data_IF_106119570800
#
_entry.id   IF_106119570800
#
_cell.length_a   1.000
_cell.length_b   1.000
_cell.length_c   1.000
_cell.angle_alpha   90.00
_cell.angle_beta   90.00
_cell.angle_gamma   90.00
#
_symmetry.space_group_name_H-M   'P 1'
#
loop_
_entity.id
_entity.type
_entity.pdbx_description
1 polymer ?
#
# COMPACT_ATOMS: atom_id res chain seq x y z
N UNK A 1 -4.40 -53.01 0.51
CA UNK A 1 -4.64 -53.79 1.59
C UNK A 1 -2.96 -53.65 2.60
N UNK A 2 -3.60 -53.23 3.58
CA UNK A 2 -1.82 -53.38 4.49
C UNK A 2 -0.89 -54.44 5.17
N UNK A 3 0.17 -54.35 5.38
CA UNK A 3 0.95 -55.34 6.51
C UNK A 3 1.93 -54.67 6.68
N UNK A 4 1.54 -54.21 8.14
CA UNK A 4 2.12 -55.12 9.36
C UNK A 4 3.44 -54.81 9.69
N UNK A 5 4.18 -54.91 11.09
CA UNK A 5 4.15 -54.00 11.86
C UNK A 5 5.03 -54.11 13.06
N UNK A 6 5.00 -54.25 14.06
CA UNK A 6 5.84 -54.21 15.28
C UNK A 6 7.22 -53.99 15.45
N UNK A 7 7.85 -54.04 16.73
CA UNK A 7 7.41 -53.44 17.59
C UNK A 7 8.77 -52.79 18.91
N UNK A 8 8.62 -51.98 19.62
CA UNK A 8 8.59 -52.22 21.26
C UNK A 8 9.54 -51.35 21.91
N UNK A 9 9.05 -50.78 22.60
CA UNK A 9 8.50 -50.77 24.33
C UNK A 9 10.16 -50.56 25.03
N UNK A 10 9.73 -49.59 25.89
CA UNK A 10 9.80 -49.76 27.12
C UNK A 10 10.00 -48.24 28.25
N UNK A 11 9.59 -47.74 28.98
CA UNK A 11 8.86 -47.73 29.96
C UNK A 11 9.65 -47.07 31.19
N UNK A 12 9.34 -45.95 31.91
CA UNK A 12 9.75 -46.19 33.37
C UNK A 12 10.84 -44.96 33.75
N UNK A 13 10.91 -43.60 34.78
CA UNK A 13 9.28 -43.71 35.91
C UNK A 13 9.89 -42.40 36.54
N UNK A 14 9.45 -41.27 36.93
CA UNK A 14 9.21 -40.43 37.80
C UNK A 14 10.78 -39.61 38.71
N UNK A 15 10.65 -38.67 38.68
CA UNK A 15 10.54 -38.43 39.83
C UNK A 15 9.80 -36.53 40.26
N UNK A 16 9.17 -35.87 41.50
CA UNK A 16 8.49 -34.60 41.52
C UNK A 16 9.78 -34.50 42.45
N UNK A 17 9.93 -33.38 42.83
CA UNK A 17 10.42 -32.29 43.81
C UNK A 17 9.87 -30.87 43.80
N UNK A 18 9.22 -30.63 44.62
CA UNK A 18 8.74 -29.01 45.00
C UNK A 18 10.06 -28.16 46.11
N UNK A 19 9.97 -27.29 45.03
CA UNK A 19 11.11 -26.02 45.98
C UNK A 19 10.28 -24.73 46.21
N UNK A 20 9.32 -23.88 46.92
CA UNK A 20 8.97 -22.76 47.65
C UNK A 20 10.05 -22.29 47.86
N UNK A 21 10.40 -20.60 47.49
CA UNK A 21 10.54 -19.54 48.46
C UNK A 21 10.09 -18.46 48.41
N UNK A 22 9.49 -17.76 48.97
CA UNK A 22 9.02 -16.37 49.75
C UNK A 22 10.29 -15.80 49.60
N UNK A 23 10.32 -14.12 48.90
CA UNK A 23 10.36 -13.01 49.66
C UNK A 23 10.08 -11.54 49.54
N UNK A 24 8.63 -11.22 49.84
CA UNK A 24 8.39 -10.02 50.34
C UNK A 24 9.73 -9.13 50.94
N UNK A 25 10.13 -7.92 50.38
CA UNK A 25 10.38 -6.84 51.18
C UNK A 25 10.45 -5.48 50.50
N UNK A 26 10.10 -4.18 50.95
CA UNK A 26 10.41 -2.75 51.44
C UNK A 26 10.44 -1.72 50.32
N UNK A 27 9.29 -1.10 50.20
CA UNK A 27 9.10 0.41 50.33
C UNK A 27 10.31 1.64 50.73
N UNK A 28 10.84 2.16 50.05
CA UNK A 28 11.38 3.60 50.32
C UNK A 28 11.02 4.58 49.51
N UNK A 29 10.31 5.56 49.37
CA UNK A 29 9.93 6.39 50.28
C UNK A 29 10.92 8.07 50.06
N UNK A 30 10.99 8.52 48.76
CA UNK A 30 11.88 9.67 48.80
C UNK A 30 10.83 10.95 48.34
N UNK A 31 10.42 12.08 49.69
CA UNK A 31 10.00 13.09 49.36
C UNK A 31 10.90 14.11 49.36
N UNK A 32 11.17 15.07 48.47
CA UNK A 32 12.26 16.26 48.75
C UNK A 32 11.05 17.67 48.18
N UNK A 33 11.11 18.34 49.35
CA UNK A 33 10.29 19.94 49.20
C UNK A 33 11.45 20.75 49.50
N UNK A 34 11.28 22.07 48.43
CA UNK A 34 12.01 22.77 48.56
C UNK A 34 11.39 24.05 47.25
N UNK A 35 10.45 24.94 47.43
CA UNK A 35 10.76 26.00 47.96
C UNK A 35 11.88 27.36 47.81
N UNK A 36 11.49 27.90 46.29
CA UNK A 36 12.45 29.26 46.18
C UNK A 36 11.12 29.85 45.70
N UNK A 37 10.65 31.09 46.52
CA UNK A 37 10.13 32.52 46.04
C UNK A 37 11.32 33.14 45.23
N UNK A 38 10.38 34.43 44.51
CA UNK A 38 10.71 35.70 44.30
C UNK A 38 11.12 35.46 42.63
N UNK A 39 10.35 36.24 41.80
CA UNK A 39 10.29 37.66 41.52
C UNK A 39 8.87 37.78 40.64
N UNK A 40 8.18 39.10 41.30
CA UNK A 40 6.99 39.81 40.99
C UNK A 40 7.12 40.26 39.62
N UNK A 41 6.56 39.83 38.58
CA UNK A 41 5.77 41.20 37.40
C UNK A 41 4.23 40.93 37.14
N UNK A 42 3.16 41.49 37.91
CA UNK A 42 1.77 42.42 37.71
C UNK A 42 2.04 42.69 36.38
N UNK A 43 1.18 42.85 35.37
CA UNK A 43 0.13 43.47 34.56
C UNK A 43 -0.59 42.36 34.15
N UNK A 44 -2.10 42.65 34.33
CA UNK A 44 -3.37 42.42 33.08
C UNK A 44 -4.03 41.43 32.66
N UNK A 45 -4.35 40.82 33.49
CA UNK A 45 -5.69 40.24 33.03
C UNK A 45 -6.14 39.85 31.36
N UNK A 46 -6.03 39.16 30.96
CA UNK A 46 -7.13 38.61 29.90
C UNK A 46 -7.62 36.27 29.73
N UNK A 47 -8.61 36.67 30.44
CA UNK A 47 -8.98 35.31 30.30
C UNK A 47 -9.03 34.33 29.24
N UNK A 48 -7.54 33.39 28.97
CA UNK A 48 -7.40 32.57 27.82
C UNK A 48 -7.80 31.10 28.66
N UNK A 49 -9.36 31.09 28.44
CA UNK A 49 -9.62 30.00 28.74
C UNK A 49 -8.85 29.06 27.50
N UNK A 50 -8.10 28.23 28.27
CA UNK A 50 -7.40 27.33 27.34
C UNK A 50 -8.51 25.82 27.12
N UNK A 51 -9.66 26.08 26.13
CA UNK A 51 -9.85 25.03 25.68
C UNK A 51 -9.15 24.10 25.50
N UNK A 52 -8.92 22.96 26.25
CA UNK A 52 -8.47 21.86 26.00
C UNK A 52 -9.45 20.78 25.29
N UNK A 53 -10.16 20.83 24.26
CA UNK A 53 -10.63 19.97 23.20
C UNK A 53 -10.12 18.72 23.17
N UNK A 54 -10.37 17.74 24.36
CA UNK A 54 -10.05 16.20 23.93
C UNK A 54 -10.51 16.30 23.34
N UNK A 55 -10.83 15.86 21.83
CA UNK A 55 -11.33 15.60 20.66
C UNK A 55 -11.84 13.50 21.35
N UNK A 56 -13.49 14.23 21.23
CA UNK A 56 -13.61 12.05 21.64
C UNK A 56 -13.59 11.83 20.32
N UNK A 57 -13.66 10.51 20.23
CA UNK A 57 -13.68 9.34 19.12
C UNK A 57 -15.16 10.74 17.99
N UNK A 58 -14.64 10.40 16.79
CA UNK A 58 -15.27 10.64 15.64
C UNK A 58 -16.67 10.58 15.67
N UNK A 59 -17.37 10.76 15.82
CA UNK A 59 -19.56 10.21 15.87
C UNK A 59 -19.33 10.12 14.23
N UNK A 60 -20.09 8.80 14.33
CA UNK A 60 -20.15 8.51 12.78
C UNK A 60 -21.39 9.15 12.15
N UNK A 61 -22.70 9.55 13.07
CA UNK A 61 -23.57 10.43 12.17
C UNK A 61 -22.49 11.95 11.64
N UNK A 62 -21.88 12.26 12.29
CA UNK A 62 -20.87 13.76 11.85
C UNK A 62 -19.93 13.25 10.65
N UNK A 63 -20.06 12.32 10.46
CA UNK A 63 -19.03 11.87 9.00
C UNK A 63 -18.85 12.36 7.55
N UNK A 64 -18.45 12.95 6.88
CA UNK A 64 -18.92 13.16 5.47
C UNK A 64 -19.22 11.86 4.41
N UNK A 65 -19.17 11.01 4.97
CA UNK A 65 -19.82 9.36 4.31
C UNK A 65 -20.48 8.97 4.64
N UNK A 66 -21.19 9.14 6.01
CA UNK A 66 -22.71 8.73 6.79
C UNK A 66 -23.87 9.86 6.31
N UNK A 67 -23.00 10.91 5.33
CA UNK A 67 -24.25 11.86 5.06
C UNK A 67 -25.26 11.47 4.28
N UNK A 68 -26.88 11.91 4.34
CA UNK A 68 -27.54 11.34 3.13
C UNK A 68 -27.42 12.41 1.54
N UNK A 69 -27.10 11.41 0.65
CA UNK A 69 -27.32 12.78 -0.34
C UNK A 69 -28.42 13.30 -0.85
N UNK A 70 -28.66 14.33 -0.80
CA UNK A 70 -30.17 15.04 -1.26
C UNK A 70 -30.52 14.93 -2.58
N UNK A 71 -29.45 14.24 -3.89
CA UNK A 71 -30.35 14.02 -4.67
C UNK A 71 -30.92 12.18 -5.02
N UNK A 72 -30.44 12.01 -4.03
CA UNK A 72 -30.91 10.34 -4.02
C UNK A 72 -31.89 10.08 -3.13
N UNK A 73 -32.74 11.32 -2.03
CA UNK A 73 -33.54 10.69 -1.07
C UNK A 73 -34.84 9.53 -1.55
N UNK A 74 -35.34 9.58 -2.95
CA UNK A 74 -36.56 8.79 -3.10
C UNK A 74 -36.04 7.95 -4.28
N UNK A 75 -34.45 7.63 -4.12
CA UNK A 75 -33.98 6.49 -5.69
C UNK A 75 -34.34 5.07 -5.44
N UNK A 76 -35.32 4.72 -4.41
CA UNK A 76 -35.65 3.45 -4.67
C UNK A 76 -37.26 3.41 -5.56
N UNK A 77 -37.30 4.29 -5.95
CA UNK A 77 -38.93 5.15 -6.80
C UNK A 77 -38.23 5.17 -7.59
N UNK A 78 -37.15 5.52 -8.10
CA UNK A 78 -37.03 5.77 -9.46
C UNK A 78 -36.99 4.89 -10.85
N UNK A 79 -36.98 4.97 -12.21
CA UNK A 79 -36.74 3.64 -12.81
C UNK A 79 -35.94 3.83 -13.27
N UNK A 80 -35.10 2.24 -13.37
CA UNK A 80 -33.47 1.72 -13.85
C UNK A 80 -32.83 2.59 -13.99
N UNK A 81 -33.56 3.00 -15.32
CA UNK A 81 -32.37 4.09 -16.07
C UNK A 81 -32.59 5.07 -15.26
N UNK A 82 -33.17 5.90 -14.50
CA UNK A 82 -32.57 7.08 -14.19
C UNK A 82 -31.89 6.49 -12.72
N UNK A 83 -31.98 5.30 -12.47
CA UNK A 83 -31.00 4.86 -10.93
C UNK A 83 -29.52 5.01 -11.65
N UNK A 84 -30.00 3.97 -12.64
CA UNK A 84 -28.22 4.30 -13.16
C UNK A 84 -27.70 5.57 -14.06
N UNK A 85 -28.30 6.65 -14.12
CA UNK A 85 -28.38 7.92 -14.34
C UNK A 85 -27.43 8.60 -13.17
N UNK A 86 -28.11 8.43 -12.45
CA UNK A 86 -27.81 9.34 -10.61
C UNK A 86 -26.61 8.88 -10.75
N UNK A 87 -26.63 7.56 -9.90
CA UNK A 87 -25.43 6.82 -9.68
C UNK A 87 -23.97 7.42 -10.74
N UNK A 88 -24.26 7.32 -12.15
CA UNK A 88 -22.95 8.20 -13.32
C UNK A 88 -22.69 9.57 -13.19
N UNK A 89 -24.18 10.56 -12.99
CA UNK A 89 -23.82 11.70 -12.44
C UNK A 89 -23.22 11.71 -11.06
N UNK A 90 -23.14 10.84 -10.40
CA UNK A 90 -22.65 11.12 -8.95
C UNK A 90 -20.62 10.76 -9.28
N UNK A 91 -21.00 9.31 -9.70
CA UNK A 91 -19.24 8.73 -10.35
C UNK A 91 -18.10 10.00 -10.46
N UNK A 92 -18.88 10.93 -11.84
CA UNK A 92 -18.42 11.67 -12.32
C UNK A 92 -17.59 12.61 -11.53
N UNK A 93 -18.12 13.15 -9.88
CA UNK A 93 -17.66 14.00 -9.11
C UNK A 93 -16.03 13.20 -8.56
N UNK A 94 -15.83 12.17 -9.32
CA UNK A 94 -15.24 11.54 -8.22
C UNK A 94 -13.50 11.86 -8.54
N UNK A 95 -13.48 12.04 -9.64
CA UNK A 95 -12.08 12.42 -10.87
C UNK A 95 -11.53 13.98 -10.17
N UNK A 96 -12.73 14.83 -9.75
CA UNK A 96 -12.55 16.52 -9.50
C UNK A 96 -11.86 16.03 -7.34
N UNK A 97 -12.56 15.36 -6.99
CA UNK A 97 -12.25 14.80 -5.90
C UNK A 97 -10.65 14.39 -5.71
N UNK A 98 -10.37 13.46 -6.12
CA UNK A 98 -8.93 12.97 -6.73
C UNK A 98 -8.03 13.72 -7.00
N UNK A 99 -7.99 15.08 -7.69
CA UNK A 99 -7.56 16.02 -8.35
C UNK A 99 -7.04 17.15 -7.18
N UNK A 100 -7.98 16.87 -6.26
CA UNK A 100 -7.89 18.22 -5.41
C UNK A 100 -6.60 17.24 -4.47
N UNK A 101 -6.44 16.14 -4.36
CA UNK A 101 -5.31 15.38 -3.39
C UNK A 101 -3.92 15.10 -4.04
N UNK A 102 -3.68 14.81 -5.05
CA UNK A 102 -2.76 15.35 -6.02
C UNK A 102 -1.60 15.49 -5.45
N UNK A 103 -1.37 16.40 -4.70
CA UNK A 103 -0.14 17.15 -4.07
C UNK A 103 0.45 15.77 -2.68
N UNK A 104 -0.40 15.11 -2.52
CA UNK A 104 -0.30 13.87 -0.97
C UNK A 104 -0.07 12.91 -1.57
N UNK A 105 -0.73 12.36 -2.96
CA UNK A 105 -0.94 11.08 -3.86
C UNK A 105 1.11 11.74 -4.36
N UNK A 106 1.58 12.43 -4.79
CA UNK A 106 2.79 12.40 -5.32
C UNK A 106 3.73 12.78 -4.05
N UNK A 107 3.29 13.09 -2.93
CA UNK A 107 4.11 12.84 -1.90
C UNK A 107 4.54 11.86 -0.94
N UNK A 108 3.10 10.60 -1.38
CA UNK A 108 3.77 9.19 -1.21
C UNK A 108 4.30 8.85 -2.11
N UNK A 109 4.06 9.03 -3.52
CA UNK A 109 4.91 8.16 -4.39
C UNK A 109 6.49 8.43 -4.34
N UNK A 110 7.02 10.14 -3.72
CA UNK A 110 8.17 10.30 -3.01
C UNK A 110 8.93 9.72 -2.05
N UNK A 111 8.48 9.46 -1.03
CA UNK A 111 8.55 8.67 -0.37
C UNK A 111 8.74 6.91 -0.26
N UNK A 112 7.83 6.43 -1.19
CA UNK A 112 8.59 4.83 -1.38
C UNK A 112 9.19 4.72 -2.19
N UNK A 113 9.00 5.28 -3.38
CA UNK A 113 10.35 5.49 -4.32
C UNK A 113 12.32 5.27 -4.11
N UNK A 114 12.30 5.96 -2.82
CA UNK A 114 13.93 5.51 -2.60
C UNK A 114 13.75 4.65 -1.61
N UNK A 115 12.56 4.00 -0.98
CA UNK A 115 12.53 3.04 -0.32
C UNK A 115 12.27 1.67 -1.09
N UNK A 116 11.91 1.66 -2.13
CA UNK A 116 11.73 0.61 -3.09
C UNK A 116 12.76 0.32 -3.64
N UNK A 117 13.89 1.63 -4.17
CA UNK A 117 15.05 0.91 -4.50
C UNK A 117 16.18 0.69 -3.46
N UNK A 118 15.81 0.67 -2.03
CA UNK A 118 16.99 0.24 -1.01
C UNK A 118 16.20 -0.99 -1.03
N UNK A 119 15.35 -1.71 -1.40
CA UNK A 119 14.50 -3.08 -1.68
C UNK A 119 13.40 -3.11 -0.42
N UNK A 120 12.98 -2.09 0.07
CA UNK A 120 11.80 -2.32 1.30
C UNK A 120 10.47 -2.06 -0.03
N UNK A 121 9.81 -2.70 0.81
CA UNK A 121 8.06 -3.02 0.47
C UNK A 121 6.97 -1.66 0.75
N UNK A 122 5.68 -1.93 0.14
CA UNK A 122 4.62 -1.33 0.06
C UNK A 122 3.65 -2.70 0.80
N UNK A 123 3.08 -2.17 1.76
CA UNK A 123 2.16 -2.71 2.71
C UNK A 123 0.66 -1.57 2.27
N UNK A 124 -0.52 -2.41 2.14
CA UNK A 124 -1.56 -1.67 2.13
C UNK A 124 -2.24 -2.38 2.85
N UNK A 125 -3.02 -1.88 4.19
CA UNK A 125 -3.69 -2.86 5.03
C UNK A 125 -4.93 -1.37 5.08
N UNK A 126 -6.20 -2.79 5.54
CA UNK A 126 -7.42 -2.21 5.54
C UNK A 126 -8.30 -2.78 5.71
N UNK A 127 -9.58 -2.65 6.43
CA UNK A 127 -11.00 -3.54 5.90
C UNK A 127 -11.93 -3.31 5.26
N UNK A 128 -12.80 -4.51 4.90
CA UNK A 128 -13.58 -4.43 4.04
C UNK A 128 -13.29 -4.33 2.22
N UNK A 129 -14.06 -3.04 1.87
CA UNK A 129 -13.50 -3.09 0.19
C UNK A 129 -12.70 -2.10 0.01
N UNK A 130 -11.79 -1.48 1.22
CA UNK A 130 -10.78 -0.74 1.32
C UNK A 130 -9.45 -2.02 1.55
N UNK A 131 -9.69 -2.68 2.35
CA UNK A 131 -8.13 -3.93 1.86
C UNK A 131 -8.49 -4.83 0.62
N UNK A 132 -9.50 -5.14 0.09
CA UNK A 132 -9.59 -5.51 -0.84
C UNK A 132 -9.25 -5.27 -1.99
N UNK A 133 -9.53 -3.86 -2.09
CA UNK A 133 -9.00 -2.09 -3.06
C UNK A 133 -7.49 -2.96 -2.92
N UNK A 134 -6.95 -2.90 -1.87
CA UNK A 134 -5.49 -2.48 -1.45
C UNK A 134 -4.75 -4.25 -2.09
N UNK A 135 -5.09 -5.29 -2.06
CA UNK A 135 -4.96 -6.71 -2.24
C UNK A 135 -5.11 -7.03 -3.96
N UNK A 136 -6.45 -5.52 -4.56
CA UNK A 136 -6.39 -5.81 -6.16
C UNK A 136 -5.28 -5.16 -6.30
N UNK A 137 -4.77 -3.87 -5.89
CA UNK A 137 -3.15 -3.33 -6.66
C UNK A 137 -2.41 -3.88 -6.07
N UNK A 138 -1.86 -4.56 -5.05
CA UNK A 138 -0.69 -5.19 -4.80
C UNK A 138 -1.07 -6.16 -6.30
N UNK A 139 -2.30 -7.17 -6.26
CA UNK A 139 -1.95 -8.15 -7.05
C UNK A 139 -1.90 -8.48 -8.65
N UNK A 140 -1.95 -6.91 -8.82
CA UNK A 140 -1.09 -6.14 -11.05
C UNK A 140 -0.07 -5.94 -10.70
N UNK A 141 0.74 -5.98 -9.76
CA UNK A 141 2.24 -5.54 -9.73
C UNK A 141 3.08 -6.17 -10.46
N UNK A 142 3.48 -7.33 -9.97
CA UNK A 142 3.71 -8.58 -10.91
C UNK A 142 3.93 -8.37 -12.18
N UNK A 143 2.67 -8.81 -12.39
CA UNK A 143 1.76 -9.03 -14.00
C UNK A 143 2.46 -7.48 -14.98
N UNK A 144 2.27 -6.90 -14.40
CA UNK A 144 2.38 -5.42 -15.15
C UNK A 144 3.76 -5.04 -15.08
N UNK A 145 4.68 -4.94 -13.94
CA UNK A 145 5.81 -4.56 -14.03
C UNK A 145 7.43 -5.35 -13.55
N UNK A 146 6.77 -6.58 -13.96
CA UNK A 146 7.56 -7.96 -13.41
C UNK A 146 8.19 -7.40 -12.55
N UNK A 147 7.48 -6.98 -11.31
CA UNK A 147 8.36 -6.54 -9.94
C UNK A 147 8.21 -8.28 -8.97
N UNK A 148 8.76 -8.05 -8.15
CA UNK A 148 8.56 -9.81 -7.04
C UNK A 148 7.02 -9.63 -6.47
N UNK A 149 6.42 -10.21 -6.15
CA UNK A 149 5.50 -10.20 -5.31
C UNK A 149 5.19 -10.59 -4.50
N UNK A 150 6.15 -9.87 -3.53
CA UNK A 150 6.45 -9.43 -2.18
C UNK A 150 6.56 -7.57 -2.45
N UNK A 151 6.63 -6.65 -3.15
CA UNK A 151 7.15 -5.89 -3.57
C UNK A 151 5.39 -4.90 -3.14
N UNK A 152 4.69 -5.29 -3.15
CA UNK A 152 3.42 -4.74 -2.55
C UNK A 152 2.68 -5.36 -2.21
N UNK A 153 2.46 -5.26 -0.79
CA UNK A 153 1.55 -6.75 -0.40
C UNK A 153 -0.06 -5.98 0.49
N UNK A 154 -1.13 -6.81 0.15
CA UNK A 154 -2.59 -6.31 1.14
C UNK A 154 -2.35 -7.00 1.97
N UNK A 155 -3.15 -6.59 2.81
CA UNK A 155 -3.58 -7.01 3.83
C UNK A 155 -5.25 -6.62 4.65
N UNK A 156 -5.91 -7.62 4.25
CA UNK A 156 -7.33 -7.12 5.06
C UNK A 156 -7.46 -7.67 5.96
N UNK A 157 -8.22 -6.82 7.46
CA UNK A 157 -8.76 -7.14 8.32
C UNK A 157 -9.64 -8.62 8.22
N UNK A 158 -9.65 -9.68 8.95
CA UNK A 158 -9.87 -11.17 8.82
C UNK A 158 -9.24 -11.92 8.24
N UNK A 159 -8.09 -11.23 7.32
CA UNK A 159 -7.54 -12.36 6.67
C UNK A 159 -8.10 -12.85 5.17
N UNK A 160 -7.57 -14.43 4.48
CA UNK A 160 -7.92 -14.02 3.35
C UNK A 160 -9.49 -14.61 3.47
N UNK A 161 -10.17 -15.18 4.34
CA UNK A 161 -11.57 -15.24 4.53
C UNK A 161 -12.29 -14.12 3.82
N UNK A 162 -11.47 -12.98 4.57
CA UNK A 162 -12.67 -11.71 3.80
C UNK A 162 -12.27 -11.36 2.85
N UNK A 163 -11.36 -11.49 2.04
CA UNK A 163 -11.01 -11.46 0.49
C UNK A 163 -12.86 -11.36 -0.27
N UNK A 164 -13.21 -12.56 0.26
CA UNK A 164 -14.86 -12.90 -0.40
C UNK A 164 -15.96 -12.94 0.28
N UNK A 165 -15.61 -12.45 1.63
CA UNK A 165 -17.08 -12.77 2.66
C UNK A 165 -16.57 -11.00 3.53
N UNK A 166 -17.42 -10.93 4.51
CA UNK A 166 -17.65 -10.16 5.77
C UNK A 166 -17.19 -10.99 6.67
N UNK A 167 -16.16 -10.29 7.83
CA UNK A 167 -16.16 -10.91 8.53
C UNK A 167 -16.12 -9.76 9.87
N UNK A 168 -17.75 -10.02 10.61
CA UNK A 168 -18.15 -9.25 11.70
C UNK A 168 -17.37 -8.86 12.49
N UNK A 169 -16.83 -7.93 12.78
CA UNK A 169 -16.09 -6.99 14.27
C UNK A 169 -14.18 -7.08 13.70
N UNK A 170 -14.01 -7.88 12.78
CA UNK A 170 -12.71 -7.81 12.54
C UNK A 170 -12.27 -6.40 12.17
N UNK A 171 -12.74 -5.43 11.61
CA UNK A 171 -12.28 -3.50 11.13
C UNK A 171 -12.22 -2.85 13.01
N UNK A 172 -12.83 -3.47 13.83
CA UNK A 172 -12.96 -2.85 15.29
C UNK A 172 -12.01 -3.30 16.02
N UNK A 173 -10.87 -3.69 15.69
CA UNK A 173 -9.97 -4.32 16.41
C UNK A 173 -8.10 -4.10 16.03
N UNK A 174 -7.51 -3.02 16.71
CA UNK A 174 -6.72 -2.13 16.56
C UNK A 174 -5.95 -2.99 16.70
N UNK A 175 -5.48 -4.12 17.78
CA UNK A 175 -3.99 -5.26 17.75
C UNK A 175 -4.58 -5.85 16.99
N UNK A 176 -5.43 -6.22 16.34
CA UNK A 176 -5.12 -6.98 14.86
C UNK A 176 -4.51 -6.87 13.92
N UNK A 177 -4.94 -5.44 13.74
CA UNK A 177 -4.21 -4.47 12.48
C UNK A 177 -2.76 -4.65 13.19
N UNK A 178 -2.17 -4.58 13.91
CA UNK A 178 -0.67 -4.39 14.89
C UNK A 178 0.06 -5.94 14.57
N UNK A 179 -0.60 -6.82 14.72
CA UNK A 179 -0.89 -8.10 14.66
C UNK A 179 -0.55 -9.26 13.56
N UNK A 180 -1.07 -8.22 12.73
CA UNK A 180 -1.13 -9.01 11.52
C UNK A 180 0.46 -7.76 10.63
N UNK A 181 0.30 -7.40 10.69
CA UNK A 181 1.93 -6.65 10.10
C UNK A 181 3.14 -7.24 11.46
N UNK A 182 3.02 -7.81 12.29
CA UNK A 182 4.46 -8.33 13.08
C UNK A 182 4.12 -9.94 12.65
N UNK A 183 3.41 -10.41 11.61
CA UNK A 183 3.33 -11.49 11.31
C UNK A 183 3.96 -11.15 9.65
N UNK A 184 4.04 -10.43 9.07
CA UNK A 184 4.81 -10.48 7.90
C UNK A 184 6.43 -11.21 8.33
N UNK A 185 6.75 -11.99 6.81
CA UNK A 185 7.72 -12.53 6.52
C UNK A 185 8.33 -11.93 5.46
N UNK A 186 9.67 -11.47 5.29
CA UNK A 186 10.75 -11.08 6.58
C UNK A 186 9.73 -9.84 7.33
N UNK A 187 9.74 -9.91 8.91
CA UNK A 187 8.84 -8.71 9.51
C UNK A 187 8.89 -7.08 8.86
N UNK A 188 8.07 -6.29 9.14
CA UNK A 188 8.26 -5.05 8.93
C UNK A 188 9.09 -4.19 9.32
N UNK A 189 9.62 -3.12 8.74
CA UNK A 189 11.21 -2.58 8.94
C UNK A 189 10.94 -0.85 8.62
N UNK A 190 12.66 -0.62 9.04
CA UNK A 190 11.94 0.92 8.73
C UNK A 190 12.05 1.31 7.04
N UNK A 191 12.47 0.43 6.01
CA UNK A 191 12.56 0.64 4.89
C UNK A 191 11.13 0.32 4.32
N UNK A 192 10.12 -0.03 5.02
CA UNK A 192 8.71 -0.32 4.43
C UNK A 192 8.29 0.67 4.44
N UNK A 193 6.74 1.03 3.82
CA UNK A 193 5.84 1.39 3.76
C UNK A 193 4.50 0.97 3.90
N UNK A 194 3.70 1.71 4.53
CA UNK A 194 2.82 0.86 5.40
C UNK A 194 1.73 2.37 4.89
N UNK A 195 0.74 1.36 3.95
CA UNK A 195 -0.43 2.63 4.00
C UNK A 195 -2.05 2.22 3.90
N UNK A 196 -2.22 2.69 5.44
CA UNK A 196 -3.63 2.65 5.67
C UNK A 196 -4.67 3.29 5.09
N UNK A 197 -5.97 2.39 4.81
CA UNK A 197 -7.03 2.98 4.32
C UNK A 197 -8.06 2.32 5.10
N UNK A 198 -8.52 3.55 5.33
CA UNK A 198 -9.96 3.53 5.72
C UNK A 198 -10.89 5.02 4.99
N UNK A 199 -11.55 4.39 4.49
CA UNK A 199 -12.87 5.70 3.85
C UNK A 199 -13.28 6.43 4.95
N UNK A 200 -13.98 5.68 6.14
CA UNK A 200 -14.40 6.56 7.57
C UNK A 200 -13.00 7.46 8.11
N UNK A 201 -12.21 7.42 7.76
CA UNK A 201 -10.74 7.84 8.30
C UNK A 201 -10.86 7.44 9.92
N UNK A 202 -11.44 6.51 10.25
CA UNK A 202 -11.54 6.41 12.20
C UNK A 202 -11.46 4.52 12.36
N UNK A 203 -11.22 3.86 11.41
CA UNK A 203 -11.32 2.39 11.13
C UNK A 203 -10.23 1.60 12.51
N UNK A 204 -10.51 1.07 13.38
CA UNK A 204 -9.78 1.13 14.31
C UNK A 204 -8.54 0.10 14.09
N UNK A 205 -8.70 -1.29 13.05
CA UNK A 205 -7.66 -2.19 12.76
C UNK A 205 -6.45 -1.03 12.04
N UNK A 206 -7.09 -0.41 11.37
CA UNK A 206 -6.01 0.74 10.35
C UNK A 206 -5.49 1.14 11.31
N UNK A 207 -6.14 2.21 12.51
CA UNK A 207 -5.42 2.70 12.86
C UNK A 207 -4.22 2.26 14.22
N UNK A 208 -4.50 0.91 14.45
CA UNK A 208 -3.76 -0.10 15.67
C UNK A 208 -2.00 -0.48 13.84
N UNK A 209 -2.60 -0.62 13.03
CA UNK A 209 -1.87 -0.95 12.19
C UNK A 209 -0.81 0.18 12.03
N UNK A 210 -1.37 1.58 11.94
CA UNK A 210 -0.53 2.57 11.37
C UNK A 210 0.38 3.04 12.98
N UNK A 211 -0.12 2.60 13.85
CA UNK A 211 0.45 3.15 15.16
C UNK A 211 1.73 2.11 15.45
N UNK A 212 1.52 1.10 14.65
CA UNK A 212 2.61 -0.30 14.44
C UNK A 212 3.51 -0.02 13.95
N UNK A 213 3.30 0.72 12.46
CA UNK A 213 4.16 0.98 11.50
C UNK A 213 5.14 2.04 11.76
N UNK A 214 4.31 2.82 12.87
CA UNK A 214 4.81 4.13 13.10
C UNK A 214 6.13 3.99 14.05
N UNK A 215 6.00 2.96 14.88
CA UNK A 215 6.74 2.27 16.15
C UNK A 215 8.01 1.47 15.76
N UNK A 216 7.96 1.23 14.63
CA UNK A 216 8.92 0.43 13.87
C UNK A 216 9.93 1.35 13.17
N UNK A 217 9.62 2.46 12.90
CA UNK A 217 9.96 3.54 12.15
C UNK A 217 9.61 3.48 10.80
N UNK A 218 8.75 2.38 10.14
CA UNK A 218 8.17 2.26 9.07
C UNK A 218 7.36 3.89 8.11
N UNK A 219 8.01 4.35 7.13
CA UNK A 219 6.96 5.19 6.61
C UNK A 219 5.41 4.93 6.55
N UNK A 220 4.78 5.80 6.80
CA UNK A 220 3.42 5.54 6.99
C UNK A 220 2.88 6.79 6.03
N UNK A 221 1.53 5.90 5.33
CA UNK A 221 0.74 6.60 4.50
C UNK A 221 -0.80 6.54 5.07
N UNK A 222 -1.45 7.55 5.24
CA UNK A 222 -3.02 7.30 5.59
C UNK A 222 -4.17 7.86 4.30
N UNK A 223 -4.93 7.17 3.68
CA UNK A 223 -6.01 7.21 2.74
C UNK A 223 -7.01 7.38 4.06
N UNK A 224 -8.57 8.54 3.33
CA UNK A 224 -9.32 8.77 4.03
C UNK A 224 -10.14 9.34 3.05
N UNK A 225 -11.42 9.25 2.76
CA UNK A 225 -12.53 9.80 2.52
C UNK A 225 -13.28 10.62 3.27
N UNK A 226 -13.30 11.58 4.07
CA UNK A 226 -14.12 12.28 5.52
C UNK A 226 -12.57 12.83 5.74
N UNK A 227 -12.86 14.66 6.12
CA UNK A 227 -12.16 15.51 6.84
C UNK A 227 -12.90 16.15 7.84
N UNK A 228 -12.26 15.99 9.40
CA UNK A 228 -11.02 15.70 9.73
C UNK A 228 -11.13 14.11 9.51
N UNK A 229 -9.83 13.20 9.49
CA UNK A 229 -9.82 12.16 10.06
C UNK A 229 -9.58 11.50 11.34
N UNK A 230 -9.39 10.48 12.00
CA UNK A 230 -8.49 10.03 13.26
C UNK A 230 -6.92 9.91 12.79
N UNK A 231 -6.93 9.86 11.06
CA UNK A 231 -5.81 9.35 10.70
C UNK A 231 -4.69 10.59 10.88
N UNK A 232 -5.03 11.76 11.23
CA UNK A 232 -4.57 12.55 11.00
C UNK A 232 -3.33 12.41 12.15
N UNK A 233 -1.69 12.58 12.06
CA UNK A 233 -1.22 12.54 13.26
C UNK A 233 -0.54 11.44 13.47
N UNK A 234 -1.01 10.44 12.77
CA UNK A 234 -0.40 8.89 12.73
C UNK A 234 0.38 8.54 11.24
N UNK A 235 0.35 9.68 10.16
CA UNK A 235 0.92 9.25 9.25
C UNK A 235 2.06 10.57 8.95
N UNK A 236 2.94 10.00 8.49
CA UNK A 236 3.44 11.09 7.09
C UNK A 236 3.17 11.84 6.27
N UNK A 237 2.36 11.02 5.61
CA UNK A 237 1.35 11.41 4.29
C UNK A 237 0.03 11.11 4.89
N UNK A 238 -0.86 12.12 4.56
CA UNK A 238 -1.70 12.08 4.89
C UNK A 238 -3.35 12.41 3.87
N UNK A 239 -3.71 11.64 2.65
CA UNK A 239 -4.63 11.75 1.75
C UNK A 239 -5.49 12.14 1.94
N UNK A 240 -6.69 12.66 1.97
CA UNK A 240 -8.24 13.26 2.37
C UNK A 240 -8.97 13.39 1.24
N UNK A 241 -9.61 12.53 0.36
CA UNK A 241 -9.97 12.21 -0.63
C UNK A 241 -11.04 13.04 -0.76
N UNK A 242 -12.20 13.60 -0.40
CA UNK A 242 -13.44 14.00 -0.08
C UNK A 242 -14.75 13.98 -1.18
N UNK A 243 -15.06 12.73 -1.45
CA UNK A 243 -15.69 12.17 -2.39
C UNK A 243 -17.66 12.79 -2.18
N UNK A 244 -17.98 13.14 -0.65
CA UNK A 244 -19.04 14.05 -0.37
C UNK A 244 -20.09 12.47 -0.36
N UNK A 245 -21.19 12.59 0.36
CA UNK A 245 -22.29 11.30 0.40
C UNK A 245 -22.58 10.70 -0.76
N UNK A 246 -22.58 9.49 -0.23
CA UNK A 246 -23.21 8.42 -1.40
C UNK A 246 -24.25 8.56 -1.79
N UNK A 247 -24.80 7.67 -2.89
CA UNK A 247 -25.91 7.25 -3.34
C UNK A 247 -26.96 6.43 -2.64
N UNK A 248 -26.07 5.25 -1.69
CA UNK A 248 -26.72 4.39 -1.10
C UNK A 248 -25.85 5.50 0.45
N UNK A 249 -26.78 5.91 1.04
CA UNK A 249 -25.86 6.54 2.72
C UNK A 249 -25.08 5.30 3.41
N UNK A 250 -23.69 5.80 3.33
CA UNK A 250 -22.93 4.86 4.18
C UNK A 250 -22.17 3.43 3.19
N UNK A 251 -23.03 3.86 2.11
CA UNK A 251 -22.25 2.98 0.95
C UNK A 251 -21.10 3.21 0.64
N UNK A 252 -20.05 3.12 1.04
CA UNK A 252 -18.72 3.84 0.79
C UNK A 252 -17.98 3.01 -0.12
N UNK A 253 -18.39 1.49 -0.39
CA UNK A 253 -17.81 0.78 -1.46
C UNK A 253 -18.40 1.26 -2.85
N UNK A 254 -18.49 2.83 -2.65
CA UNK A 254 -18.82 3.38 -4.52
C UNK A 254 -18.14 4.43 -4.74
N UNK A 255 -18.31 5.65 -4.38
CA UNK A 255 -17.69 6.68 -4.71
C UNK A 255 -16.40 6.77 -3.85
N UNK A 256 -16.35 6.34 -2.86
CA UNK A 256 -15.12 6.53 -2.02
C UNK A 256 -14.03 5.28 -2.08
N UNK A 257 -14.84 4.06 -1.98
CA UNK A 257 -14.12 2.80 -2.76
C UNK A 257 -13.36 3.16 -4.59
N UNK A 258 -14.09 3.91 -5.78
CA UNK A 258 -13.62 4.24 -6.76
C UNK A 258 -12.18 4.91 -6.72
N UNK A 259 -12.46 5.94 -6.00
CA UNK A 259 -11.67 6.90 -5.56
C UNK A 259 -9.82 6.24 -4.50
N UNK A 260 -10.41 5.61 -3.95
CA UNK A 260 -9.48 4.78 -3.11
C UNK A 260 -8.68 3.99 -4.34
N UNK A 261 -9.43 3.39 -4.91
CA UNK A 261 -8.86 2.85 -6.15
C UNK A 261 -7.60 3.40 -7.38
N UNK A 262 -8.45 4.48 -7.38
CA UNK A 262 -7.55 5.84 -8.46
C UNK A 262 -6.33 6.15 -7.85
N UNK A 263 -6.77 6.31 -6.76
CA UNK A 263 -5.49 6.67 -5.64
C UNK A 263 -4.04 5.77 -5.89
N UNK A 264 -4.82 4.46 -5.49
CA UNK A 264 -3.94 2.98 -5.15
C UNK A 264 -3.11 2.87 -6.32
N UNK A 265 -3.74 2.72 -7.82
CA UNK A 265 -3.47 3.08 -8.92
C UNK A 265 -2.73 3.90 -9.34
N UNK A 266 -2.41 5.33 -8.85
CA UNK A 266 -1.68 6.44 -9.15
C UNK A 266 -0.45 6.07 -8.04
N UNK A 267 -0.79 5.78 -6.80
CA UNK A 267 0.85 5.74 -6.02
C UNK A 267 1.40 4.48 -6.69
N UNK A 268 1.17 3.19 -7.30
CA UNK A 268 1.64 2.01 -7.77
C UNK A 268 2.38 2.27 -8.81
N UNK A 269 1.15 2.67 -10.15
CA UNK A 269 1.94 3.26 -11.09
C UNK A 269 3.16 4.57 -11.25
N UNK A 270 3.00 4.88 -10.19
CA UNK A 270 3.84 6.63 -9.96
C UNK A 270 5.10 5.91 -9.46
N UNK A 271 5.29 4.89 -8.42
CA UNK A 271 6.48 4.45 -7.95
C UNK A 271 6.91 3.06 -9.19
N UNK A 272 6.57 3.02 -9.73
CA UNK A 272 6.90 2.02 -10.91
C UNK A 272 7.70 2.95 -11.82
N UNK A 273 7.30 3.49 -12.58
CA UNK A 273 7.39 5.00 -13.44
C UNK A 273 8.63 5.40 -13.25
N UNK A 274 8.64 5.91 -11.90
CA UNK A 274 9.93 6.18 -11.35
C UNK A 274 10.92 5.56 -11.01
N UNK A 275 10.67 4.36 -10.65
CA UNK A 275 11.99 3.84 -10.86
C UNK A 275 11.83 2.70 -12.02
N UNK A 276 11.80 3.61 -13.15
CA UNK A 276 12.49 2.83 -14.43
C UNK A 276 11.79 1.53 -14.99
N UNK A 277 10.51 1.51 -14.48
CA UNK A 277 9.88 0.43 -14.86
C UNK A 277 9.45 0.52 -16.17
N UNK A 278 9.05 1.58 -16.66
CA UNK A 278 8.78 2.45 -17.96
C UNK A 278 9.53 2.79 -19.33
N UNK A 279 9.50 3.34 -20.03
CA UNK A 279 10.10 3.66 -21.03
C UNK A 279 9.28 4.53 -21.75
N UNK A 280 9.05 5.59 -21.68
CA UNK A 280 7.64 6.33 -21.98
C UNK A 280 6.61 6.24 -21.54
N UNK A 281 5.90 5.79 -22.19
CA UNK A 281 4.06 5.00 -21.87
C UNK A 281 4.28 3.53 -21.94
N UNK A 282 5.64 2.69 -22.41
CA UNK A 282 5.81 2.05 -22.84
C UNK A 282 6.32 1.07 -21.29
N UNK A 283 5.58 -0.21 -21.14
CA UNK A 283 5.49 -1.30 -20.38
C UNK A 283 6.76 -2.25 -20.94
N UNK A 284 8.38 -1.82 -20.23
CA UNK A 284 9.54 -2.06 -20.85
C UNK A 284 9.78 -3.60 -19.72
N UNK A 285 9.63 -3.34 -18.57
CA UNK A 285 10.01 -4.28 -17.50
C UNK A 285 9.10 -5.61 -17.52
N UNK A 286 8.86 -6.24 -18.76
CA UNK A 286 7.84 -7.67 -18.89
C UNK A 286 8.49 -8.88 -19.09
N UNK A 287 8.19 -9.61 -18.31
CA UNK A 287 8.91 -11.37 -19.09
C UNK A 287 7.49 -11.96 -19.34
N UNK A 288 8.19 -13.00 -20.76
CA UNK A 288 7.30 -13.30 -21.50
C UNK A 288 6.75 -15.18 -21.20
N UNK A 289 5.98 -14.75 -20.11
CA UNK A 289 5.26 -15.75 -19.20
C UNK A 289 4.04 -16.82 -20.30
N UNK A 290 3.68 -16.43 -21.37
CA UNK A 290 2.77 -16.61 -22.19
C UNK A 290 2.59 -16.18 -23.61
N UNK A 291 2.32 -16.18 -24.59
CA UNK A 291 1.78 -15.72 -26.07
C UNK A 291 1.50 -15.15 -26.76
N UNK A 292 0.81 -14.45 -25.66
CA UNK A 292 0.49 -12.99 -25.55
C UNK A 292 1.32 -12.12 -24.68
N UNK A 293 2.31 -12.00 -24.11
CA UNK A 293 3.55 -11.53 -23.56
C UNK A 293 4.73 -11.94 -24.79
N UNK A 294 4.60 -13.20 -25.23
CA UNK A 294 5.95 -13.11 -26.83
C UNK A 294 5.44 -11.83 -27.81
N UNK A 295 4.26 -11.79 -27.99
CA UNK A 295 3.90 -11.03 -29.37
C UNK A 295 3.91 -9.43 -28.62
N UNK A 296 3.54 -9.33 -27.39
CA UNK A 296 4.07 -7.82 -26.48
C UNK A 296 5.52 -7.31 -26.64
N UNK A 297 6.25 -8.10 -26.21
CA UNK A 297 7.70 -8.15 -26.03
C UNK A 297 8.53 -7.54 -28.01
N UNK A 298 7.83 -8.76 -28.50
CA UNK A 298 8.63 -8.53 -30.07
C UNK A 298 7.78 -7.01 -30.23
N UNK A 299 6.68 -6.51 -30.10
CA UNK A 299 6.47 -5.37 -30.36
C UNK A 299 6.56 -3.88 -29.90
N UNK A 300 6.97 -4.79 -28.53
CA UNK A 300 7.90 -3.22 -27.67
C UNK A 300 9.37 -2.89 -28.20
N UNK A 301 10.10 -4.41 -28.06
CA UNK A 301 11.15 -3.98 -28.80
C UNK A 301 11.33 -3.34 -30.06
N UNK A 302 10.44 -3.56 -31.05
CA UNK A 302 10.41 -2.90 -32.19
C UNK A 302 10.21 -1.41 -32.70
N UNK A 303 9.40 -0.79 -31.58
CA UNK A 303 8.61 0.26 -31.29
C UNK A 303 9.93 1.47 -30.26
N UNK A 304 10.40 0.75 -29.73
CA UNK A 304 11.62 1.37 -28.60
C UNK A 304 13.10 1.39 -29.73
N UNK A 305 13.11 0.39 -30.52
CA UNK A 305 15.24 0.12 -31.24
C UNK A 305 14.42 0.82 -32.50
N UNK A 306 14.83 1.47 -33.32
CA UNK A 306 14.73 2.37 -34.81
C UNK A 306 15.65 1.12 -35.72
N UNK A 307 14.77 0.47 -36.09
CA UNK A 307 15.14 -1.25 -37.29
C UNK A 307 16.81 -0.87 -37.90
N UNK A 308 17.09 0.99 -38.28
CA UNK A 308 17.94 1.31 -38.86
C UNK A 308 19.18 1.18 -38.34
N UNK A 309 18.78 1.50 -36.69
CA UNK A 309 19.65 1.61 -36.00
C UNK A 309 19.44 0.42 -34.65
N UNK A 310 19.56 -0.48 -35.22
CA UNK A 310 19.45 -1.85 -34.21
C UNK A 310 20.91 -2.66 -34.64
N UNK A 311 21.75 -3.06 -33.76
CA UNK A 311 22.45 -3.61 -33.91
C UNK A 311 22.46 -5.85 -34.83
N UNK A 312 20.99 -5.91 -34.50
CA UNK A 312 20.26 -7.26 -34.83
C UNK A 312 19.11 -6.75 -35.63
N UNK A 313 18.53 -7.87 -36.92
CA UNK A 313 17.47 -7.66 -37.37
C UNK A 313 16.51 -7.94 -36.77
N UNK A 314 16.07 -6.71 -36.15
CA UNK A 314 14.31 -7.41 -35.07
C UNK A 314 13.28 -7.71 -36.00
N UNK A 315 13.43 -7.03 -37.15
CA UNK A 315 12.32 -7.55 -37.94
C UNK A 315 12.24 -8.89 -38.65
N UNK A 316 13.22 -9.48 -38.41
CA UNK A 316 12.96 -11.11 -38.26
C UNK A 316 12.62 -11.71 -36.80
N UNK A 317 11.49 -12.42 -37.13
CA UNK A 317 10.70 -13.22 -35.48
C UNK A 317 12.01 -14.14 -34.38
N UNK A 318 12.64 -14.56 -35.62
CA UNK A 318 13.51 -15.85 -35.51
C UNK A 318 14.82 -14.90 -34.69
N UNK A 319 15.44 -14.17 -35.23
CA UNK A 319 16.62 -13.25 -35.02
C UNK A 319 15.96 -12.35 -33.60
N UNK A 320 15.03 -11.61 -33.47
CA UNK A 320 14.37 -11.44 -32.15
C UNK A 320 14.30 -11.74 -30.99
N UNK A 321 13.74 -13.29 -31.56
CA UNK A 321 13.45 -14.18 -30.23
C UNK A 321 14.92 -14.99 -29.71
N UNK A 322 15.85 -14.98 -30.73
CA UNK A 322 17.38 -15.44 -30.17
C UNK A 322 17.71 -14.21 -29.36
N UNK A 323 18.00 -12.69 -29.79
CA UNK A 323 18.14 -11.89 -28.81
C UNK A 323 17.07 -11.79 -27.39
N UNK A 324 16.25 -12.09 -27.82
CA UNK A 324 15.22 -12.29 -26.44
C UNK A 324 15.63 -13.00 -25.37
N UNK A 325 15.52 -14.41 -25.75
CA UNK A 325 16.15 -15.96 -25.51
C UNK A 325 17.97 -15.60 -24.45
N UNK A 326 18.85 -15.09 -25.28
CA UNK A 326 20.02 -14.46 -24.77
C UNK A 326 20.02 -13.41 -23.59
N UNK A 327 18.64 -12.90 -23.52
CA UNK A 327 17.96 -11.70 -22.58
C UNK A 327 17.11 -12.44 -21.38
N UNK A 328 17.26 -13.62 -21.50
CA UNK A 328 16.31 -14.67 -20.15
C UNK A 328 15.16 -14.06 -20.26
N UNK A 329 14.70 -13.69 -22.10
CA UNK A 329 13.38 -13.14 -21.74
C UNK A 329 13.13 -11.81 -21.26
N UNK A 330 13.99 -10.56 -21.27
CA UNK A 330 13.93 -9.94 -20.19
C UNK A 330 13.72 -8.49 -21.43
N UNK A 331 12.67 -7.92 -21.32
CA UNK A 331 12.59 -7.00 -22.71
C UNK A 331 13.38 -6.17 -22.60
N UNK A 332 13.46 -5.63 -21.73
CA UNK A 332 14.40 -4.19 -21.17
C UNK A 332 16.15 -4.14 -21.82
N UNK A 333 16.22 -5.42 -20.93
CA UNK A 333 17.55 -5.96 -21.47
C UNK A 333 17.36 -6.22 -23.00
N UNK A 334 16.91 -7.04 -23.35
CA UNK A 334 16.64 -6.80 -24.83
C UNK A 334 17.01 -5.60 -25.72
N UNK A 335 16.17 -4.54 -25.35
CA UNK A 335 16.22 -3.31 -26.06
C UNK A 335 17.09 -2.89 -25.88
N UNK A 336 18.19 -2.56 -24.71
CA UNK A 336 19.82 -2.73 -24.44
C UNK A 336 20.74 -3.05 -25.31
N UNK A 337 20.50 -4.40 -25.48
CA UNK A 337 21.64 -5.17 -26.01
C UNK A 337 21.36 -4.61 -27.66
N UNK A 338 20.14 -4.95 -28.03
CA UNK A 338 19.67 -4.51 -29.74
C UNK A 338 20.29 -3.17 -30.10
N UNK A 339 20.06 -1.81 -29.36
CA UNK A 339 19.87 -0.74 -29.66
C UNK A 339 21.54 -0.65 -29.49
N UNK A 340 22.80 -1.37 -28.69
CA UNK A 340 24.28 -1.09 -28.42
C UNK A 340 25.09 -2.26 -28.82
N UNK A 341 24.56 -3.02 -29.35
CA UNK A 341 25.17 -4.58 -29.74
C UNK A 341 26.14 -5.05 -28.42
N UNK A 342 25.75 -4.57 -27.23
CA UNK A 342 26.38 -5.12 -26.33
C UNK A 342 26.12 -6.54 -26.21
N UNK A 343 26.99 -7.20 -25.03
CA UNK A 343 26.32 -8.58 -24.27
C UNK A 343 25.26 -8.33 -23.39
N UNK A 344 25.02 -9.38 -23.03
CA UNK A 344 23.99 -9.04 -21.76
C UNK A 344 24.13 -9.26 -20.59
N UNK A 345 25.62 -9.17 -20.27
CA UNK A 345 26.11 -9.02 -19.22
C UNK A 345 26.51 -7.70 -19.16
N UNK A 346 26.93 -7.25 -19.89
CA UNK A 346 27.53 -5.49 -20.49
C UNK A 346 26.19 -4.84 -20.16
N UNK A 347 25.19 -4.59 -20.56
CA UNK A 347 23.80 -4.40 -20.68
C UNK A 347 22.98 -4.63 -19.29
N UNK A 348 23.08 -5.69 -18.79
CA UNK A 348 22.72 -5.94 -17.50
C UNK A 348 23.72 -4.48 -16.45
N UNK A 349 25.03 -4.91 -16.28
CA UNK A 349 25.57 -3.92 -15.79
C UNK A 349 25.32 -2.70 -15.63
N UNK A 350 25.36 -2.09 -17.07
CA UNK A 350 24.63 -0.94 -17.34
C UNK A 350 23.31 -0.06 -16.81
N UNK A 351 22.32 -1.01 -16.85
CA UNK A 351 20.63 -0.98 -16.66
C UNK A 351 21.20 -0.81 -14.86
N UNK A 352 22.32 -1.72 -14.09
CA UNK A 352 22.38 -1.51 -12.80
C UNK A 352 22.59 -0.42 -12.47
N UNK A 353 23.87 -0.09 -13.48
CA UNK A 353 24.53 1.51 -12.58
C UNK A 353 23.62 2.50 -13.53
N UNK A 354 22.57 2.66 -13.78
CA UNK A 354 21.64 3.37 -14.18
C UNK A 354 20.08 3.15 -13.55
N UNK A 355 20.43 2.67 -12.50
CA UNK A 355 19.25 2.23 -11.62
C UNK A 355 17.74 1.92 -12.20
N UNK A 356 18.33 1.01 -13.21
CA UNK A 356 17.64 0.51 -13.75
C UNK A 356 16.56 0.95 -14.48
N UNK A 357 16.89 2.28 -14.85
CA UNK A 357 16.43 3.11 -15.92
C UNK A 357 16.73 3.11 -17.26
N UNK A 358 15.51 2.31 -17.99
CA UNK A 358 16.21 2.01 -19.92
C UNK A 358 16.71 3.92 -20.25
N UNK A 359 16.29 4.74 -20.26
CA UNK A 359 16.46 5.99 -20.32
C UNK A 359 17.89 6.63 -19.98
N UNK A 360 18.50 6.49 -18.80
CA UNK A 360 19.38 6.83 -18.96
C UNK A 360 20.49 5.74 -18.95
N UNK A 361 20.47 4.70 -19.55
CA UNK A 361 21.20 3.54 -19.82
C UNK A 361 21.08 3.15 -21.52
N UNK A 362 21.02 4.10 -22.12
CA UNK A 362 20.71 4.18 -23.65
C UNK A 362 21.39 5.41 -23.71
N UNK A 363 21.64 6.64 -22.73
CA UNK A 363 22.16 8.08 -22.81
C UNK A 363 23.53 7.92 -22.54
N UNK A 364 23.93 7.25 -21.36
CA UNK A 364 25.42 6.52 -20.73
C UNK A 364 26.22 6.19 -22.21
N UNK A 365 27.19 7.03 -22.36
CA UNK A 365 28.07 6.31 -23.57
C UNK A 365 29.25 5.20 -22.75
#
# INVERSE_FOLDING_TARGET
MPLLATNGSSTQNHHVSHLQNQNASKENGYKLSESIKTNSFSTNGASNRSNSQREGPLELASLQTEQKNPKTTNIDDMSSLDVCRIINEEDASIAVAVQACLPQVAAAIDIIVPRLAGGGRVIYSGAGTSGRLGILDASEIPPTFSAPREQFIGLIAGGDYAIRNAVEGAEDSGEMGASDLAKLIPPLSKDDTLIGIASSGRTPYVLGGLKYAHSVGSATVGLACVQPSALRGLCDVLIECLTGPEVVTGSTRLKAGTATKMILNMISTGSQIRSGKTFGNLMVDLQMSNEKLRDRARRVVRMVVPSSSSAFDILDDDVLDEVLARCNGHVKLCILVASLGCSPEEGRAKLEASFGSLRQALETK
#
